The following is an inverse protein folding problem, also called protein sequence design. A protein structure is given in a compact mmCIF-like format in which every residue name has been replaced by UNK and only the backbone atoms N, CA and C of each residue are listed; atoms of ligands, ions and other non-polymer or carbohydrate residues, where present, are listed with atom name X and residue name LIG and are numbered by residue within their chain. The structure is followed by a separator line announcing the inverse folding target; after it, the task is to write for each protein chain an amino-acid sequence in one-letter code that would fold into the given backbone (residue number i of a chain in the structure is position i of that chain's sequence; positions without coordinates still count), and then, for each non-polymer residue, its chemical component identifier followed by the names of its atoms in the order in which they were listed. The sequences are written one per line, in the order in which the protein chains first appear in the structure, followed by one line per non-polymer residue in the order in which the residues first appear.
data_IF_922968168199
#
_entry.id   IF_922968168199
#
_cell.length_a   1.000
_cell.length_b   1.000
_cell.length_c   1.000
_cell.angle_alpha   90.00
_cell.angle_beta   90.00
_cell.angle_gamma   90.00
#
_symmetry.space_group_name_H-M   'P 1'
#
loop_
_entity.id
_entity.type
_entity.pdbx_description
1 polymer ?
#
# COMPACT_ATOMS: atom_id res chain seq x y z
N UNK A 1 3.14 25.67 5.08
CA UNK A 1 4.32 26.44 4.58
C UNK A 1 6.15 26.00 4.18
N UNK A 2 6.48 25.09 5.14
CA UNK A 2 8.08 24.95 5.29
C UNK A 2 8.44 23.61 4.08
N UNK A 3 7.29 23.15 3.50
CA UNK A 3 7.99 22.16 2.68
C UNK A 3 7.82 22.78 1.37
N UNK A 4 7.25 23.71 0.90
CA UNK A 4 7.14 23.76 -0.13
C UNK A 4 8.42 24.83 -0.84
N UNK A 5 9.33 25.18 0.09
CA UNK A 5 10.28 26.02 -0.30
C UNK A 5 11.61 25.27 -0.40
N UNK A 6 11.80 23.63 0.49
CA UNK A 6 12.20 22.79 0.22
C UNK A 6 12.57 21.97 -1.04
N UNK A 7 11.77 21.53 -1.77
CA UNK A 7 11.04 21.14 -3.44
C UNK A 7 11.74 21.94 -4.19
N UNK A 8 11.88 23.27 -4.52
CA UNK A 8 12.60 24.00 -5.55
C UNK A 8 14.19 24.09 -5.55
N UNK A 9 14.75 23.45 -4.50
CA UNK A 9 16.20 23.44 -4.53
C UNK A 9 16.40 22.28 -4.33
N UNK A 10 16.67 21.87 -6.36
CA UNK A 10 17.79 20.67 -6.11
C UNK A 10 17.93 20.57 -7.97
N UNK A 11 19.06 22.26 -7.93
CA UNK A 11 19.53 22.21 -9.02
C UNK A 11 20.89 22.51 -9.20
N UNK A 12 21.92 21.97 -8.02
CA UNK A 12 23.37 21.97 -8.29
C UNK A 12 23.90 21.16 -8.32
N UNK A 13 24.79 20.37 -8.84
CA UNK A 13 25.87 19.04 -8.53
C UNK A 13 27.17 19.40 -7.72
N UNK A 14 27.24 18.95 -6.71
CA UNK A 14 28.28 19.22 -5.44
C UNK A 14 29.11 18.22 -5.75
N UNK A 15 29.99 18.88 -6.09
CA UNK A 15 31.44 18.54 -6.46
C UNK A 15 31.94 17.26 -5.03
N UNK A 16 32.29 16.63 -5.40
CA UNK A 16 33.12 15.39 -4.43
C UNK A 16 33.29 14.39 -5.40
N UNK A 17 34.96 14.12 -5.80
CA UNK A 17 35.72 12.96 -6.18
C UNK A 17 36.31 13.30 -7.32
N UNK A 18 37.71 13.97 -6.62
CA UNK A 18 38.91 13.83 -7.55
C UNK A 18 39.92 13.27 -7.06
N UNK A 19 41.04 12.68 -7.97
CA UNK A 19 42.02 11.80 -7.65
C UNK A 19 41.21 10.20 -8.25
N UNK A 20 41.26 9.43 -9.06
CA UNK A 20 42.27 9.49 -10.44
C UNK A 20 41.95 8.44 -11.08
N UNK A 21 42.72 8.55 -12.59
CA UNK A 21 42.82 7.57 -13.23
C UNK A 21 42.95 8.30 -14.87
N UNK A 22 44.35 8.01 -15.30
CA UNK A 22 44.78 8.27 -16.46
C UNK A 22 43.87 8.34 -17.50
N UNK A 23 43.95 9.59 -18.61
CA UNK A 23 44.40 9.39 -20.23
C UNK A 23 43.48 8.69 -20.86
N UNK A 24 42.39 9.75 -21.54
CA UNK A 24 42.95 10.05 -23.24
C UNK A 24 41.66 9.16 -23.90
N UNK A 25 41.24 9.63 -25.38
CA UNK A 25 40.46 10.58 -25.80
C UNK A 25 39.67 10.54 -27.19
N UNK A 26 38.35 10.42 -27.20
CA UNK A 26 37.56 10.94 -28.14
C UNK A 26 36.21 11.58 -28.25
N UNK A 27 36.76 12.35 -29.30
CA UNK A 27 36.13 14.20 -29.30
C UNK A 27 34.79 13.93 -29.71
N UNK A 28 34.44 15.50 -29.43
CA UNK A 28 33.09 16.35 -29.97
C UNK A 28 32.50 15.86 -31.43
N UNK A 29 31.27 15.73 -31.55
CA UNK A 29 30.75 15.89 -32.39
C UNK A 29 29.68 16.98 -32.52
N UNK A 30 29.47 18.61 -32.64
CA UNK A 30 28.62 19.02 -32.91
C UNK A 30 27.23 18.28 -33.85
N UNK A 31 26.21 18.93 -33.56
CA UNK A 31 24.99 18.14 -34.01
C UNK A 31 24.52 19.51 -34.56
N UNK A 32 24.34 20.54 -35.42
CA UNK A 32 23.71 21.65 -36.57
C UNK A 32 22.02 21.20 -36.85
N UNK A 33 21.25 21.64 -36.40
CA UNK A 33 19.87 20.95 -37.19
C UNK A 33 19.61 22.68 -37.98
N UNK A 34 19.46 21.57 -39.08
CA UNK A 34 18.54 22.44 -40.18
C UNK A 34 17.36 21.85 -40.78
N UNK A 35 16.59 22.28 -40.93
CA UNK A 35 14.83 21.48 -41.55
C UNK A 35 15.10 21.51 -43.10
N UNK A 36 14.11 21.29 -43.71
CA UNK A 36 13.12 21.10 -44.61
C UNK A 36 13.37 20.12 -46.01
N UNK A 37 12.61 19.43 -46.70
CA UNK A 37 11.50 19.33 -46.92
C UNK A 37 10.67 18.67 -48.37
N UNK A 38 9.76 17.79 -48.24
CA UNK A 38 9.23 17.69 -49.27
C UNK A 38 9.34 15.94 -49.99
N UNK A 39 8.20 15.46 -50.37
CA UNK A 39 7.78 14.21 -51.22
C UNK A 39 8.28 14.05 -52.20
N UNK A 40 8.68 12.72 -52.84
CA UNK A 40 8.02 12.27 -54.38
C UNK A 40 8.55 10.69 -53.74
N UNK A 41 7.22 9.76 -54.18
CA UNK A 41 6.75 8.57 -54.96
C UNK A 41 7.94 7.65 -55.28
N UNK A 42 7.73 5.94 -54.47
CA UNK A 42 8.23 4.62 -55.49
C UNK A 42 8.72 4.52 -56.15
N UNK A 43 9.75 3.77 -55.85
CA UNK A 43 10.31 2.27 -56.68
C UNK A 43 10.76 0.92 -55.77
N UNK A 44 10.50 0.24 -56.27
CA UNK A 44 10.54 -1.11 -55.14
C UNK A 44 12.29 -1.71 -55.23
N UNK A 45 12.25 -1.29 -54.16
CA UNK A 45 13.86 -2.75 -54.41
C UNK A 45 13.93 -3.43 -52.89
N UNK A 46 14.48 -4.53 -52.39
CA UNK A 46 14.50 -5.22 -52.02
C UNK A 46 15.40 -4.94 -50.46
N UNK A 47 14.64 -5.63 -49.33
CA UNK A 47 15.17 -4.99 -47.82
C UNK A 47 16.63 -5.93 -47.94
N UNK A 48 17.55 -5.39 -48.51
CA UNK A 48 18.84 -6.04 -47.38
C UNK A 48 19.06 -5.54 -46.34
N UNK A 49 17.90 -5.48 -45.23
CA UNK A 49 17.98 -5.30 -43.98
C UNK A 49 19.07 -5.93 -43.33
N UNK A 50 20.24 -5.13 -43.12
CA UNK A 50 20.74 -5.43 -42.05
C UNK A 50 19.94 -5.87 -41.10
N UNK A 51 19.12 -6.38 -40.21
CA UNK A 51 18.88 -6.71 -39.55
C UNK A 51 20.34 -7.49 -38.50
N UNK A 52 20.12 -5.93 -37.33
CA UNK A 52 21.33 -6.84 -36.22
C UNK A 52 20.36 -7.91 -35.40
N UNK A 53 20.31 -8.74 -35.61
CA UNK A 53 20.04 -10.14 -34.85
C UNK A 53 20.20 -9.15 -33.27
N UNK A 54 19.22 -9.23 -32.60
CA UNK A 54 19.18 -8.64 -31.08
C UNK A 54 20.61 -9.84 -30.53
N UNK A 55 21.61 -9.23 -29.97
CA UNK A 55 22.32 -10.18 -29.05
C UNK A 55 21.53 -11.12 -28.31
N UNK A 56 21.69 -12.74 -28.63
CA UNK A 56 21.05 -13.40 -27.76
C UNK A 56 21.52 -13.61 -26.16
N UNK A 57 21.49 -12.28 -25.17
CA UNK A 57 21.71 -12.38 -23.90
C UNK A 57 20.41 -12.86 -22.70
N UNK A 58 20.24 -13.99 -23.75
CA UNK A 58 19.31 -15.25 -22.42
C UNK A 58 20.41 -15.74 -21.85
N UNK A 59 21.39 -16.30 -22.35
CA UNK A 59 21.84 -17.14 -20.79
C UNK A 59 22.99 -16.12 -20.16
N UNK A 60 23.29 -15.33 -20.58
CA UNK A 60 24.08 -14.14 -19.53
C UNK A 60 22.95 -13.37 -19.01
N UNK A 61 21.55 -13.03 -18.85
CA UNK A 61 20.69 -12.45 -18.44
C UNK A 61 20.41 -13.75 -17.30
N UNK A 62 19.99 -15.02 -17.53
CA UNK A 62 19.65 -15.69 -16.65
C UNK A 62 20.81 -16.26 -15.62
N UNK A 63 21.96 -16.77 -16.09
CA UNK A 63 22.92 -16.71 -15.39
C UNK A 63 23.36 -15.19 -13.90
N UNK A 64 23.40 -14.20 -14.75
CA UNK A 64 23.11 -13.21 -14.13
C UNK A 64 22.33 -12.92 -12.81
N UNK A 65 20.79 -13.57 -12.69
CA UNK A 65 19.94 -13.13 -11.97
C UNK A 65 20.37 -14.79 -10.46
N UNK A 66 20.53 -15.60 -11.52
CA UNK A 66 21.14 -16.49 -10.51
C UNK A 66 22.28 -16.37 -9.30
N UNK A 67 23.03 -15.30 -9.94
CA UNK A 67 24.24 -14.77 -9.69
C UNK A 67 24.00 -13.78 -8.56
N UNK A 68 22.61 -12.95 -8.53
CA UNK A 68 21.88 -11.96 -7.59
C UNK A 68 21.10 -12.66 -6.66
N UNK A 69 20.96 -13.91 -7.07
CA UNK A 69 20.26 -14.81 -5.70
C UNK A 69 19.24 -15.07 -5.72
N UNK A 70 18.33 -15.00 -7.32
CA UNK A 70 16.64 -15.12 -7.45
C UNK A 70 17.47 -17.14 -7.92
N UNK A 71 15.98 -17.39 -7.65
CA UNK A 71 15.42 -18.95 -7.78
C UNK A 71 15.42 -19.14 -9.23
N UNK A 72 15.48 -20.25 -9.61
CA UNK A 72 15.27 -20.72 -10.93
C UNK A 72 13.54 -20.64 -11.19
N UNK A 73 12.96 -21.01 -10.35
CA UNK A 73 11.77 -20.71 -9.89
C UNK A 73 11.00 -18.83 -10.41
N UNK A 74 11.65 -18.49 -9.92
CA UNK A 74 11.79 -16.93 -9.86
C UNK A 74 12.41 -16.66 -11.11
N UNK A 75 13.54 -16.78 -11.90
CA UNK A 75 13.58 -16.46 -13.23
C UNK A 75 12.78 -16.92 -14.13
N UNK A 76 12.01 -18.22 -13.81
CA UNK A 76 11.00 -18.76 -14.74
C UNK A 76 9.78 -17.75 -14.84
N UNK A 77 9.36 -17.27 -13.33
CA UNK A 77 8.02 -16.91 -13.75
C UNK A 77 8.46 -15.31 -14.16
N UNK A 78 9.88 -14.92 -14.01
CA UNK A 78 10.01 -13.62 -14.58
C UNK A 78 9.98 -13.38 -16.08
N UNK A 79 10.64 -14.28 -16.49
CA UNK A 79 10.65 -14.76 -17.67
C UNK A 79 9.56 -14.66 -18.83
N UNK A 80 8.78 -15.99 -18.21
CA UNK A 80 7.30 -15.79 -18.65
C UNK A 80 6.27 -14.57 -18.42
N UNK A 81 6.62 -13.87 -17.36
CA UNK A 81 5.98 -12.39 -17.55
C UNK A 81 6.41 -11.40 -18.07
N UNK A 82 7.75 -11.22 -18.16
CA UNK A 82 8.28 -10.03 -19.00
C UNK A 82 9.46 -10.61 -19.69
N UNK A 83 9.28 -11.40 -20.90
CA UNK A 83 10.48 -12.08 -21.88
C UNK A 83 11.38 -11.22 -22.29
N UNK A 84 11.25 -10.05 -22.56
CA UNK A 84 11.86 -8.76 -23.04
C UNK A 84 13.08 -8.56 -22.21
N UNK A 85 12.86 -9.17 -20.68
CA UNK A 85 14.14 -9.29 -19.51
C UNK A 85 15.60 -9.73 -20.68
N UNK A 86 15.10 -10.83 -21.46
CA UNK A 86 15.93 -11.83 -21.68
C UNK A 86 16.92 -10.59 -23.01
N UNK A 87 16.39 -9.59 -23.24
CA UNK A 87 17.20 -8.71 -24.16
C UNK A 87 17.79 -7.90 -23.07
N UNK A 88 18.00 -7.46 -21.93
CA UNK A 88 18.12 -7.00 -21.67
C UNK A 88 20.08 -6.82 -21.23
N UNK A 89 20.87 -6.15 -21.23
CA UNK A 89 22.25 -6.13 -20.96
C UNK A 89 22.79 -6.65 -19.72
N UNK A 90 23.07 -7.24 -18.80
CA UNK A 90 23.43 -7.47 -17.61
C UNK A 90 24.06 -6.41 -16.69
N UNK A 91 25.27 -5.91 -17.07
CA UNK A 91 26.38 -4.71 -16.71
C UNK A 91 25.57 -3.38 -17.03
N UNK A 92 25.13 -3.19 -17.66
CA UNK A 92 24.50 -1.58 -17.97
C UNK A 92 23.59 -1.87 -17.61
N UNK A 93 22.47 -2.36 -17.99
CA UNK A 93 20.97 -2.20 -17.78
C UNK A 93 20.49 -2.77 -16.57
N UNK A 94 20.63 -3.85 -15.91
CA UNK A 94 20.06 -4.66 -14.90
C UNK A 94 20.74 -3.98 -13.56
N UNK A 95 22.21 -4.53 -13.27
CA UNK A 95 23.12 -4.41 -12.70
C UNK A 95 23.63 -2.93 -11.62
N UNK A 96 22.87 -1.58 -12.19
CA UNK A 96 22.83 -0.60 -11.71
C UNK A 96 21.39 -0.46 -10.91
N UNK A 97 21.15 -0.95 -11.55
CA UNK A 97 19.48 -0.89 -9.92
C UNK A 97 19.52 -1.97 -9.46
N UNK A 98 19.99 -3.15 -9.50
CA UNK A 98 20.23 -3.99 -8.44
C UNK A 98 21.57 -3.36 -7.01
N UNK A 99 22.05 -2.63 -7.47
CA UNK A 99 23.00 -2.26 -6.64
C UNK A 99 22.58 -1.07 -6.10
N UNK A 100 21.75 -0.37 -6.87
CA UNK A 100 21.14 0.99 -6.01
C UNK A 100 19.99 0.15 -4.74
N UNK A 101 18.95 -0.48 -4.99
CA UNK A 101 18.67 -1.38 -4.23
C UNK A 101 19.39 -1.77 -3.15
N UNK A 102 20.27 -2.59 -3.33
CA UNK A 102 21.33 -3.38 -2.31
C UNK A 102 21.90 -1.55 -1.40
N UNK A 103 22.45 -0.65 -1.91
CA UNK A 103 23.09 0.42 -1.60
C UNK A 103 21.71 1.30 -0.35
N UNK A 104 20.82 0.94 -0.69
CA UNK A 104 19.54 1.29 0.02
C UNK A 104 19.24 0.56 0.89
N UNK A 105 19.70 -0.60 1.33
CA UNK A 105 19.13 -1.70 2.20
C UNK A 105 18.03 -2.87 2.11
N UNK A 106 17.81 -2.44 0.53
CA UNK A 106 17.15 -3.60 0.48
C UNK A 106 17.65 -5.71 0.48
N UNK A 107 17.66 -6.37 1.03
CA UNK A 107 18.08 -7.82 0.90
C UNK A 107 17.69 -8.42 -0.21
N UNK A 108 18.79 -9.25 -1.01
CA UNK A 108 19.13 -10.36 -1.97
C UNK A 108 17.24 -10.40 -2.48
N UNK A 109 16.62 -11.21 -1.58
CA UNK A 109 15.36 -11.43 -1.29
C UNK A 109 14.27 -10.95 -1.71
N UNK A 110 14.15 -9.46 -1.11
CA UNK A 110 13.34 -8.30 -1.26
C UNK A 110 13.35 -8.00 -2.60
N UNK A 111 14.83 -7.55 -3.55
CA UNK A 111 15.22 -7.53 -4.46
C UNK A 111 14.43 -8.31 -5.50
N UNK A 112 14.96 -9.23 -5.11
CA UNK A 112 14.12 -10.78 -6.15
C UNK A 112 12.33 -10.26 -6.50
N UNK A 113 11.93 -10.12 -5.17
CA UNK A 113 10.23 -9.51 -4.90
C UNK A 113 9.74 -8.77 -5.48
N UNK A 114 10.88 -7.66 -5.65
CA UNK A 114 10.70 -6.31 -6.44
C UNK A 114 10.52 -6.83 -7.87
N UNK A 115 11.45 -7.01 -8.23
CA UNK A 115 12.12 -7.60 -9.61
C UNK A 115 10.61 -8.53 -10.13
N UNK A 116 10.16 -9.32 -9.69
CA UNK A 116 9.36 -10.60 -10.11
C UNK A 116 8.31 -9.69 -9.86
N UNK A 117 7.44 -9.46 -8.75
CA UNK A 117 6.90 -8.84 -8.54
C UNK A 117 6.29 -7.38 -9.74
N UNK A 118 7.28 -6.58 -9.93
CA UNK A 118 7.25 -5.47 -10.76
C UNK A 118 8.26 -5.24 -11.55
N UNK A 119 7.98 -5.82 -13.30
CA UNK A 119 9.25 -6.44 -13.84
C UNK A 119 9.36 -5.13 -15.25
N UNK A 120 8.30 -4.55 -14.95
CA UNK A 120 8.67 -2.86 -15.25
C UNK A 120 10.27 -1.99 -14.55
N UNK A 121 10.23 -2.26 -13.16
CA UNK A 121 11.35 -1.80 -12.91
C UNK A 121 12.66 -1.83 -13.48
N UNK A 122 12.71 -2.88 -14.20
CA UNK A 122 13.69 -2.76 -14.97
C UNK A 122 13.69 -2.49 -17.27
N UNK A 123 13.41 -2.00 -17.11
CA UNK A 123 13.17 -1.05 -17.98
C UNK A 123 12.92 0.78 -17.81
N UNK A 124 12.75 0.87 -16.81
CA UNK A 124 12.96 2.43 -16.11
C UNK A 124 14.35 2.75 -15.89
N UNK A 125 14.41 4.11 -16.67
CA UNK A 125 15.67 4.84 -16.08
C UNK A 125 16.03 4.91 -14.18
N UNK A 126 17.39 5.04 -14.28
CA UNK A 126 17.58 4.46 -13.11
C UNK A 126 17.62 6.33 -12.51
N UNK A 127 18.38 6.85 -13.41
CA UNK A 127 19.00 8.78 -12.87
C UNK A 127 17.26 9.08 -13.03
N UNK A 128 16.15 8.97 -14.15
CA UNK A 128 15.54 10.09 -14.52
C UNK A 128 13.79 9.12 -13.83
N UNK A 129 14.11 8.40 -13.47
CA UNK A 129 12.97 7.62 -12.98
C UNK A 129 12.84 6.87 -11.29
N UNK A 130 13.67 5.97 -11.44
CA UNK A 130 13.63 5.44 -9.91
C UNK A 130 14.45 5.88 -8.72
N UNK A 131 15.58 6.87 -8.62
CA UNK A 131 16.15 7.36 -8.24
C UNK A 131 15.03 9.19 -7.70
N UNK A 132 14.73 9.81 -8.82
CA UNK A 132 13.46 10.83 -8.34
C UNK A 132 12.58 10.35 -7.52
N UNK A 133 12.34 9.03 -7.52
CA UNK A 133 10.97 8.75 -7.33
C UNK A 133 10.93 8.23 -5.43
N UNK A 134 12.56 8.14 -5.28
CA UNK A 134 13.06 7.36 -4.02
C UNK A 134 13.27 8.71 -3.27
N UNK A 135 14.08 9.47 -3.61
CA UNK A 135 14.47 10.80 -3.56
C UNK A 135 12.88 11.80 -2.79
N UNK A 136 12.07 12.04 -3.52
CA UNK A 136 10.60 12.39 -3.38
C UNK A 136 9.95 11.70 -2.15
N UNK A 137 10.16 10.24 -1.93
CA UNK A 137 9.27 9.45 -0.63
C UNK A 137 10.41 10.07 0.17
N UNK A 138 11.46 9.93 0.16
CA UNK A 138 12.66 10.51 1.57
C UNK A 138 12.56 11.68 1.83
N UNK A 139 11.98 12.99 1.02
CA UNK A 139 11.72 14.15 0.87
C UNK A 139 10.82 14.38 2.13
N UNK A 140 9.36 13.47 1.61
CA UNK A 140 8.21 13.33 2.34
C UNK A 140 8.39 13.09 3.64
N UNK A 141 8.98 11.27 3.73
CA UNK A 141 9.31 10.34 5.25
C UNK A 141 10.80 11.41 5.83
N UNK A 142 11.48 11.89 5.84
CA UNK A 142 12.39 12.81 6.52
C UNK A 142 13.27 11.71 6.90
N UNK A 143 13.16 10.45 6.82
CA UNK A 143 14.45 9.55 6.58
C UNK A 143 14.49 8.31 5.74
N UNK A 144 15.49 7.81 5.38
CA UNK A 144 15.97 6.52 5.17
C UNK A 144 14.91 5.37 5.22
N UNK A 145 15.20 5.33 6.49
CA UNK A 145 14.30 3.94 7.15
C UNK A 145 12.61 3.89 7.14
N UNK A 146 12.56 5.13 7.04
CA UNK A 146 11.12 4.97 6.77
C UNK A 146 10.48 5.09 5.29
N UNK A 147 11.20 5.64 4.53
CA UNK A 147 11.52 5.59 3.03
C UNK A 147 11.45 4.13 2.59
N UNK A 148 12.35 3.35 3.45
CA UNK A 148 12.56 1.77 3.07
C UNK A 148 11.16 0.95 3.50
N UNK A 149 10.78 1.70 4.52
CA UNK A 149 9.43 0.91 5.63
C UNK A 149 8.25 1.00 4.75
N UNK A 150 8.50 2.57 4.19
CA UNK A 150 7.15 2.81 3.01
C UNK A 150 7.30 1.79 1.87
N UNK A 151 8.38 2.23 0.55
CA UNK A 151 9.08 1.09 0.17
C UNK A 151 8.21 -0.46 -0.19
N UNK A 152 8.85 -1.61 1.07
CA UNK A 152 8.64 -2.22 1.64
C UNK A 152 6.96 -2.68 1.38
N UNK A 153 6.21 -1.98 1.85
CA UNK A 153 4.53 -1.58 2.12
C UNK A 153 4.26 -1.97 0.69
N UNK A 154 4.71 -1.45 -0.74
CA UNK A 154 4.36 -1.69 -1.71
C UNK A 154 5.88 -1.37 -2.82
N UNK A 155 6.26 -2.55 -3.07
CA UNK A 155 7.44 -2.37 -3.89
C UNK A 155 7.00 -1.84 -5.13
N UNK A 156 6.05 -2.09 -6.00
CA UNK A 156 5.48 -1.67 -7.20
C UNK A 156 5.78 0.38 -7.35
N UNK A 157 6.24 0.94 -6.21
CA UNK A 157 5.48 2.27 -6.10
C UNK A 157 6.86 2.98 -6.80
N UNK A 158 7.85 2.50 -6.69
CA UNK A 158 8.99 2.50 -7.59
C UNK A 158 8.90 2.51 -9.39
N UNK A 159 7.83 1.87 -9.56
CA UNK A 159 7.29 1.90 -11.11
C UNK A 159 6.52 2.97 -11.28
N UNK A 160 6.44 3.69 -10.67
CA UNK A 160 5.19 5.13 -10.56
C UNK A 160 5.88 6.02 -11.22
N UNK A 161 5.33 6.90 -12.17
CA UNK A 161 6.25 8.44 -12.02
C UNK A 161 5.42 9.35 -10.74
N UNK A 162 5.52 8.98 -9.32
CA UNK A 162 5.36 10.18 -9.02
C UNK A 162 5.75 11.40 -8.87
N UNK A 163 5.91 11.80 -9.69
CA UNK A 163 5.69 13.86 -10.28
C UNK A 163 4.43 13.65 -11.24
N UNK A 164 4.13 12.69 -11.52
CA UNK A 164 2.78 12.77 -12.49
C UNK A 164 1.55 12.85 -11.43
N UNK A 165 1.30 11.53 -10.58
CA UNK A 165 0.54 10.98 -9.57
C UNK A 165 0.70 11.09 -7.98
N UNK A 166 2.01 11.03 -7.57
CA UNK A 166 1.79 11.13 -6.21
C UNK A 166 1.63 12.99 -5.35
N UNK A 167 2.22 13.64 -6.51
CA UNK A 167 2.85 15.04 -6.11
C UNK A 167 1.79 16.25 -6.61
N UNK A 168 0.90 16.13 -7.20
CA UNK A 168 -0.22 16.33 -7.38
C UNK A 168 -1.53 16.49 -6.16
N UNK A 169 -1.28 15.11 -5.90
CA UNK A 169 -2.12 14.43 -4.78
C UNK A 169 -1.70 14.85 -3.75
N UNK A 170 -0.91 14.91 -3.14
CA UNK A 170 0.15 15.17 -1.96
C UNK A 170 -0.19 17.03 -1.89
N UNK A 171 0.03 17.41 -2.70
CA UNK A 171 -0.10 18.98 -3.26
C UNK A 171 -1.45 19.51 -2.76
N UNK A 172 -2.33 19.02 -3.23
CA UNK A 172 -3.87 18.90 -3.01
C UNK A 172 -3.97 18.98 -1.59
N UNK A 173 -3.47 17.86 -0.54
CA UNK A 173 -3.89 18.12 0.43
C UNK A 173 -3.16 18.92 1.31
N UNK A 174 -2.05 19.14 0.76
CA UNK A 174 -1.45 20.14 1.80
C UNK A 174 -2.17 22.02 1.13
N UNK A 175 -2.49 22.05 0.28
CA UNK A 175 -3.57 23.53 0.22
C UNK A 175 -4.30 23.11 0.84
N UNK A 176 -5.34 22.24 1.06
CA UNK A 176 -6.67 22.23 1.70
C UNK A 176 -6.07 22.16 3.16
N UNK A 177 -4.73 21.99 3.70
CA UNK A 177 -4.59 22.07 5.12
C UNK A 177 -4.22 21.27 5.94
N UNK A 178 -4.05 19.96 5.30
CA UNK A 178 -4.30 18.54 6.01
C UNK A 178 -2.45 18.54 6.36
N UNK A 179 -1.96 18.43 7.67
CA UNK A 179 -0.62 18.19 7.77
C UNK A 179 0.17 17.64 7.79
N UNK A 180 1.35 17.83 7.32
CA UNK A 180 2.82 16.74 6.68
C UNK A 180 2.83 16.04 7.29
N UNK A 181 2.51 15.98 8.73
CA UNK A 181 3.22 14.75 9.39
C UNK A 181 1.90 13.81 9.07
N UNK A 182 0.60 14.06 8.85
CA UNK A 182 -0.54 13.33 8.54
C UNK A 182 -0.24 12.34 6.73
N UNK A 183 -0.38 13.31 6.37
CA UNK A 183 0.59 12.85 4.64
C UNK A 183 1.95 12.09 4.97
N UNK A 184 2.52 12.40 5.45
CA UNK A 184 4.12 11.55 5.82
C UNK A 184 3.28 10.31 6.32
N UNK A 185 2.63 10.16 7.52
CA UNK A 185 2.15 8.83 8.34
C UNK A 185 1.29 7.59 7.37
N UNK A 186 0.80 8.40 6.50
CA UNK A 186 -0.83 7.75 5.40
C UNK A 186 0.70 7.15 4.14
N UNK A 187 1.53 8.13 3.94
CA UNK A 187 2.56 7.61 3.01
C UNK A 187 3.25 6.35 2.91
N UNK A 188 3.58 6.26 4.60
CA UNK A 188 4.33 5.57 5.39
C UNK A 188 3.90 4.29 5.14
N UNK A 189 2.57 3.73 5.59
CA UNK A 189 1.37 2.73 5.81
C UNK A 189 0.87 2.46 4.85
N UNK A 190 0.47 3.39 3.49
CA UNK A 190 -0.38 3.06 2.64
C UNK A 190 0.42 4.19 0.96
N UNK A 191 1.43 3.47 0.98
CA UNK A 191 1.57 4.30 -0.18
C UNK A 191 0.91 4.54 -1.47
N UNK A 192 0.23 3.47 -1.99
CA UNK A 192 -0.69 3.43 -2.60
C UNK A 192 -1.86 4.64 -2.93
N UNK A 193 -2.23 5.30 -1.74
CA UNK A 193 -3.34 6.26 -1.67
C UNK A 193 -3.15 7.53 -2.93
N UNK A 194 -1.70 7.51 -2.98
CA UNK A 194 -1.51 8.76 -3.54
C UNK A 194 -1.26 7.82 -5.29
N UNK A 195 -1.44 7.55 -5.64
CA UNK A 195 -1.36 6.28 -7.18
C UNK A 195 -2.43 6.56 -7.32
N UNK A 196 -3.25 7.71 -8.18
CA UNK A 196 -4.62 7.64 -8.94
C UNK A 196 -4.43 9.18 -9.76
N UNK A 197 -5.53 9.28 -10.41
CA UNK A 197 -5.32 10.52 -11.26
C UNK A 197 -5.83 11.56 -9.98
N UNK A 198 -5.03 12.63 -10.88
CA UNK A 198 -5.32 14.00 -10.07
C UNK A 198 -6.84 14.38 -9.76
N UNK A 199 -7.50 14.48 -10.53
CA UNK A 199 -9.14 15.19 -11.36
C UNK A 199 -9.54 13.83 -10.34
N UNK A 200 -9.64 12.73 -10.34
CA UNK A 200 -10.51 11.75 -9.95
C UNK A 200 -10.23 11.89 -7.91
N UNK A 201 -8.77 12.08 -7.54
CA UNK A 201 -8.43 12.33 -6.41
C UNK A 201 -9.55 13.50 -5.89
N UNK A 202 -9.07 14.98 -6.54
CA UNK A 202 -9.75 16.43 -6.19
C UNK A 202 -11.18 16.04 -6.00
N UNK A 203 -11.74 15.22 -6.72
CA UNK A 203 -13.53 14.77 -6.39
C UNK A 203 -13.50 13.88 -5.40
N UNK A 204 -12.78 13.08 -4.89
CA UNK A 204 -12.72 12.51 -3.79
C UNK A 204 -12.38 13.32 -2.66
N UNK A 205 -11.49 13.73 -2.54
CA UNK A 205 -11.00 14.94 -1.71
C UNK A 205 -12.44 16.10 -0.95
N UNK A 206 -13.01 16.41 -1.78
CA UNK A 206 -14.49 16.91 -2.08
C UNK A 206 -15.41 16.10 -1.27
N UNK A 207 -15.61 15.00 -2.04
CA UNK A 207 -16.54 14.26 -1.50
C UNK A 207 -16.34 14.12 0.17
N UNK A 208 -15.40 13.60 0.47
CA UNK A 208 -15.00 13.69 1.86
C UNK A 208 -14.84 14.93 3.02
N UNK A 209 -14.67 16.21 2.17
CA UNK A 209 -15.04 17.22 3.16
C UNK A 209 -16.19 17.58 2.93
N UNK A 210 -17.01 17.27 1.90
CA UNK A 210 -19.16 17.76 2.02
C UNK A 210 -19.45 16.32 3.24
N UNK A 211 -18.99 15.31 3.60
CA UNK A 211 -19.01 14.12 4.33
C UNK A 211 -18.78 14.59 5.71
N UNK A 212 -18.45 16.04 6.13
CA UNK A 212 -17.84 16.60 7.58
C UNK A 212 -16.49 16.17 7.51
N UNK A 213 -15.82 15.58 7.09
CA UNK A 213 -14.32 15.04 7.88
C UNK A 213 -13.34 16.36 8.02
N UNK A 214 -12.91 16.60 9.34
CA UNK A 214 -11.82 17.66 9.75
C UNK A 214 -10.26 17.34 8.94
N UNK A 215 -9.71 17.59 7.64
CA UNK A 215 -8.97 17.72 6.93
C UNK A 215 -7.27 17.61 8.25
N UNK A 216 -7.58 18.33 9.65
CA UNK A 216 -6.48 18.23 10.71
C UNK A 216 -6.64 16.76 11.28
N UNK A 217 -7.08 16.20 11.03
CA UNK A 217 -6.95 14.73 11.61
C UNK A 217 -6.73 13.50 10.69
N UNK A 218 -6.63 12.57 10.95
CA UNK A 218 -5.50 11.50 10.44
C UNK A 218 -6.85 10.80 9.77
N UNK A 219 -8.00 10.77 10.30
CA UNK A 219 -9.33 10.19 9.71
C UNK A 219 -10.16 10.64 8.39
N UNK A 220 -9.24 11.82 8.14
CA UNK A 220 -9.70 12.53 6.66
C UNK A 220 -8.99 11.91 5.66
N UNK A 221 -7.81 12.18 5.91
CA UNK A 221 -6.92 11.14 4.74
C UNK A 221 -6.96 9.45 4.76
N UNK A 222 -7.65 9.01 5.90
CA UNK A 222 -8.21 7.30 5.71
C UNK A 222 -9.69 7.28 5.10
N UNK A 223 -10.27 8.62 5.08
CA UNK A 223 -11.46 8.19 4.25
C UNK A 223 -11.21 8.94 2.79
N UNK A 224 -10.61 9.29 2.47
CA UNK A 224 -10.02 9.79 1.10
C UNK A 224 -9.66 8.45 0.19
N UNK A 225 -8.68 7.66 1.51
CA UNK A 225 -8.26 6.70 1.11
C UNK A 225 -9.27 5.34 0.78
N UNK A 226 -10.44 5.20 1.57
CA UNK A 226 -11.51 3.95 1.50
C UNK A 226 -12.36 4.01 0.17
N UNK A 227 -12.49 5.62 0.04
CA UNK A 227 -13.25 6.08 -0.94
C UNK A 227 -12.72 6.16 -2.40
N UNK A 228 -11.21 5.98 -2.43
CA UNK A 228 -10.25 5.64 -3.44
C UNK A 228 -10.25 4.26 -3.56
N UNK A 229 -10.04 3.02 -2.67
CA UNK A 229 -10.57 1.98 -2.96
C UNK A 229 -11.58 1.02 -3.46
N UNK A 230 -12.87 1.94 -3.66
CA UNK A 230 -13.96 1.34 -4.29
C UNK A 230 -14.16 2.11 -5.73
N UNK A 231 -15.25 1.64 -6.23
CA UNK A 231 -16.38 2.21 -6.99
C UNK A 231 -17.58 3.02 -5.80
N UNK A 232 -18.08 3.96 -6.58
CA UNK A 232 -19.50 4.72 -6.33
C UNK A 232 -20.60 3.29 -5.85
N UNK A 233 -20.54 2.44 -6.96
CA UNK A 233 -21.54 1.46 -6.74
C UNK A 233 -21.07 0.23 -5.31
N UNK A 234 -20.00 0.14 -5.09
CA UNK A 234 -19.60 -0.74 -4.03
C UNK A 234 -19.43 0.07 -2.91
N UNK A 235 -19.35 1.27 -2.54
CA UNK A 235 -19.72 2.06 -1.32
C UNK A 235 -21.51 2.07 -1.11
N UNK A 236 -21.98 2.59 -2.50
CA UNK A 236 -23.89 2.59 -1.98
C UNK A 236 -24.06 0.74 -1.58
N UNK A 237 -23.92 -0.18 -2.01
CA UNK A 237 -24.19 -1.69 -1.69
C UNK A 237 -23.47 -1.74 -0.25
N UNK A 238 -22.56 -1.32 0.18
CA UNK A 238 -22.09 -1.35 1.97
C UNK A 238 -22.92 -0.36 2.71
N UNK A 239 -23.62 1.13 1.93
CA UNK A 239 -24.18 1.55 2.47
C UNK A 239 -25.38 0.67 2.70
N UNK A 240 -26.48 0.01 2.07
CA UNK A 240 -27.30 -0.73 1.75
C UNK A 240 -27.16 -1.87 2.67
N UNK A 241 -26.02 -2.66 3.19
CA UNK A 241 -25.78 -4.10 3.79
C UNK A 241 -26.43 -2.98 5.07
N UNK A 242 -25.72 -1.85 6.12
CA UNK A 242 -25.45 -1.38 7.10
C UNK A 242 -27.23 -0.68 6.89
N UNK A 243 -27.90 0.03 6.31
CA UNK A 243 -29.55 -0.32 6.48
C UNK A 243 -30.08 -1.46 6.69
N UNK A 244 -29.79 -2.35 6.00
CA UNK A 244 -30.26 -3.54 6.30
C UNK A 244 -30.28 -3.97 7.53
N UNK A 245 -29.53 -4.06 8.27
CA UNK A 245 -28.92 -4.10 9.72
C UNK A 245 -29.70 -2.90 11.07
N UNK A 246 -30.46 -2.11 10.21
CA UNK A 246 -31.12 -0.96 11.01
C UNK A 246 -30.34 0.45 11.59
N UNK A 247 -29.38 0.67 10.60
CA UNK A 247 -28.65 1.84 10.75
C UNK A 247 -28.97 2.42 10.16
N UNK A 248 -29.45 4.04 10.13
CA UNK A 248 -29.89 5.26 9.31
C UNK A 248 -28.84 6.06 8.90
N UNK A 249 -28.98 6.42 7.62
CA UNK A 249 -27.96 7.12 7.06
C UNK A 249 -26.96 8.18 7.74
N UNK A 250 -27.13 9.17 8.57
CA UNK A 250 -26.70 9.38 9.62
C UNK A 250 -25.81 8.56 10.67
N UNK A 251 -25.98 7.53 11.14
CA UNK A 251 -25.25 6.60 11.99
C UNK A 251 -24.35 6.09 10.72
N UNK A 252 -24.36 5.68 9.64
CA UNK A 252 -23.16 5.48 8.47
C UNK A 252 -22.07 6.20 8.25
N UNK A 253 -22.53 7.34 8.60
CA UNK A 253 -22.00 8.61 8.47
C UNK A 253 -20.86 9.14 9.53
N UNK A 254 -21.05 9.22 10.26
CA UNK A 254 -20.93 9.03 11.83
C UNK A 254 -19.98 7.71 12.03
N UNK A 255 -20.33 6.47 11.71
CA UNK A 255 -19.24 5.36 11.88
C UNK A 255 -18.06 5.36 10.86
N UNK A 256 -18.25 5.93 9.69
CA UNK A 256 -17.25 6.04 8.71
C UNK A 256 -16.61 7.08 9.14
N UNK A 257 -17.12 8.45 9.86
CA UNK A 257 -16.05 9.46 10.10
C UNK A 257 -15.11 9.29 11.45
N UNK A 258 -15.80 8.42 12.30
CA UNK A 258 -15.20 7.61 13.66
C UNK A 258 -14.05 6.59 12.97
N UNK A 259 -14.57 5.73 12.01
CA UNK A 259 -13.06 4.64 11.34
C UNK A 259 -13.43 4.36 10.14
N UNK A 260 -12.34 5.15 9.24
CA UNK A 260 -13.30 4.45 7.74
C UNK A 260 -13.35 3.24 7.62
N UNK A 261 -12.36 2.72 7.96
CA UNK A 261 -11.97 0.84 8.05
C UNK A 261 -13.14 0.01 7.96
N UNK A 262 -14.36 1.03 8.37
CA UNK A 262 -15.98 -0.05 8.60
C UNK A 262 -16.25 -0.12 7.25
N UNK A 263 -15.99 0.92 6.54
CA UNK A 263 -16.49 0.70 5.11
C UNK A 263 -15.71 -0.42 3.91
N UNK A 264 -14.22 -0.43 4.91
CA UNK A 264 -13.44 -0.96 3.87
C UNK A 264 -13.51 -2.59 4.05
N UNK A 265 -14.49 -3.17 5.22
CA UNK A 265 -14.88 -4.36 5.05
C UNK A 265 -15.64 -5.32 4.13
N UNK A 266 -15.75 -6.26 3.50
CA UNK A 266 -16.33 -6.96 2.41
C UNK A 266 -18.06 -7.33 2.85
N UNK A 267 -19.02 -6.75 2.01
CA UNK A 267 -19.92 -7.17 2.45
C UNK A 267 -20.97 -8.43 3.69
N UNK A 268 -19.72 -9.31 3.30
CA UNK A 268 -20.17 -10.36 4.29
C UNK A 268 -19.51 -10.55 5.37
N UNK A 269 -18.29 -9.64 5.55
CA UNK A 269 -17.59 -9.49 6.28
C UNK A 269 -18.70 -8.62 7.87
N UNK A 270 -19.41 -7.41 6.91
CA UNK A 270 -20.09 -6.30 7.30
C UNK A 270 -21.59 -7.18 8.20
N UNK A 271 -22.12 -8.48 7.19
CA UNK A 271 -23.25 -9.29 7.83
C UNK A 271 -22.78 -10.01 9.00
N UNK A 272 -21.44 -10.82 8.84
CA UNK A 272 -21.22 -11.86 9.99
C UNK A 272 -20.79 -10.98 10.92
N UNK A 273 -20.35 -9.94 10.90
CA UNK A 273 -20.10 -9.03 12.13
C UNK A 273 -21.29 -8.88 13.09
N UNK A 274 -22.38 -8.14 11.96
CA UNK A 274 -23.61 -7.44 12.46
C UNK A 274 -24.42 -8.61 13.30
N UNK A 275 -24.60 -9.95 12.21
CA UNK A 275 -25.28 -10.77 13.06
C UNK A 275 -25.01 -11.43 14.53
N UNK A 276 -23.35 -11.38 14.64
CA UNK A 276 -22.85 -11.54 15.66
C UNK A 276 -22.92 -10.69 17.05
N UNK A 277 -23.24 -9.91 16.55
CA UNK A 277 -23.60 -8.45 17.72
C UNK A 277 -25.03 -8.48 17.72
N UNK A 278 -25.76 -8.09 17.42
CA UNK A 278 -27.09 -7.91 17.14
C UNK A 278 -28.10 -9.15 17.36
N UNK A 279 -27.49 -10.11 16.90
CA UNK A 279 -28.79 -11.67 16.62
C UNK A 279 -27.90 -12.61 18.24
N UNK A 280 -26.54 -12.24 17.91
CA UNK A 280 -26.21 -13.91 18.83
C UNK A 280 -25.85 -12.99 19.90
N UNK A 281 -25.86 -11.31 20.72
CA UNK A 281 -25.02 -10.83 21.62
C UNK A 281 -26.75 -10.19 22.00
N UNK A 282 -27.05 -9.87 21.40
CA UNK A 282 -28.74 -9.14 21.48
C UNK A 282 -28.30 -7.39 21.99
N UNK A 283 -27.03 -7.17 21.56
CA UNK A 283 -26.67 -5.20 21.30
C UNK A 283 -27.69 -5.28 20.13
N UNK A 284 -27.78 -3.66 20.51
CA UNK A 284 -28.76 -2.67 19.73
C UNK A 284 -27.97 -2.26 18.42
N UNK A 285 -28.55 -2.43 17.39
CA UNK A 285 -27.43 -2.17 15.92
C UNK A 285 -26.60 -0.69 16.01
N UNK A 286 -27.32 0.48 16.74
CA UNK A 286 -26.69 1.68 16.94
C UNK A 286 -25.44 1.76 17.81
N UNK A 287 -25.34 0.62 18.87
CA UNK A 287 -23.80 0.47 19.55
C UNK A 287 -22.59 0.50 18.84
N UNK A 288 -23.14 -0.49 17.66
CA UNK A 288 -22.20 -0.96 16.94
C UNK A 288 -21.95 0.09 16.17
N UNK A 289 -22.76 0.80 15.55
CA UNK A 289 -22.41 2.45 14.55
C UNK A 289 -21.47 3.34 15.81
N UNK A 290 -21.73 3.35 16.94
CA UNK A 290 -20.97 4.32 17.88
C UNK A 290 -19.89 3.64 18.12
N UNK A 291 -19.38 2.45 17.52
CA UNK A 291 -18.11 1.81 17.87
C UNK A 291 -17.44 1.10 16.32
N UNK A 292 -16.92 1.83 15.27
CA UNK A 292 -17.05 1.13 14.42
C UNK A 292 -16.18 0.30 13.82
N UNK A 293 -15.13 0.52 15.23
CA UNK A 293 -13.74 -0.37 14.83
C UNK A 293 -14.11 -2.11 15.36
N UNK A 294 -15.30 -2.20 15.49
CA UNK A 294 -15.24 -3.82 15.70
C UNK A 294 -15.88 -4.15 14.33
N UNK A 295 -16.15 -3.69 13.57
CA UNK A 295 -16.09 -3.79 12.08
C UNK A 295 -14.57 -4.66 11.46
N UNK A 296 -13.99 -3.88 11.76
CA UNK A 296 -12.79 -4.35 11.68
C UNK A 296 -11.73 -5.00 11.91
N UNK A 297 -12.56 -5.76 13.16
CA UNK A 297 -11.90 -6.85 13.96
C UNK A 297 -11.81 -8.28 13.26
N UNK A 298 -10.74 -9.33 13.78
CA UNK A 298 -11.19 -10.71 12.86
C UNK A 298 -13.19 -11.29 13.25
N UNK A 299 -13.64 -11.39 12.60
CA UNK A 299 -14.92 -12.06 13.08
C UNK A 299 -13.98 -13.94 13.61
N UNK A 300 -13.82 -14.90 13.04
CA UNK A 300 -13.16 -15.76 12.83
C UNK A 300 -12.47 -16.39 14.12
N UNK A 301 -10.82 -14.75 14.75
CA UNK A 301 -9.77 -15.03 14.87
C UNK A 301 -9.87 -14.63 16.60
N UNK A 302 -11.08 -13.23 16.60
CA UNK A 302 -10.98 -12.38 17.45
C UNK A 302 -12.86 -12.37 17.94
N UNK A 303 -13.06 -11.91 17.26
CA UNK A 303 -14.99 -11.92 17.89
C UNK A 303 -15.27 -12.81 18.31
N UNK A 304 -15.58 -14.37 17.65
CA UNK A 304 -16.34 -15.30 18.05
C UNK A 304 -16.12 -16.18 19.00
N UNK A 305 -14.54 -16.45 19.30
CA UNK A 305 -14.27 -16.76 20.33
C UNK A 305 -13.85 -15.45 21.79
N UNK A 306 -14.36 -14.71 21.50
CA UNK A 306 -13.47 -13.80 22.71
C UNK A 306 -15.45 -13.88 22.91
N UNK A 307 -15.95 -13.47 22.19
CA UNK A 307 -17.68 -13.50 22.63
C UNK A 307 -18.53 -14.70 22.59
N UNK A 308 -17.47 -15.88 22.73
CA UNK A 308 -18.00 -17.51 22.73
C UNK A 308 -17.22 -17.35 24.64
N UNK A 309 -16.99 -17.01 25.39
CA UNK A 309 -16.34 -16.67 26.42
C UNK A 309 -17.21 -15.80 27.33
N UNK A 310 -17.54 -14.24 26.87
CA UNK A 310 -18.27 -13.64 27.12
C UNK A 310 -19.61 -14.31 27.45
N UNK A 311 -20.09 -15.33 26.22
CA UNK A 311 -21.83 -16.31 26.84
C UNK A 311 -21.32 -16.82 27.74
N UNK A 312 -20.56 -17.76 28.22
CA UNK A 312 -20.40 -18.35 29.34
C UNK A 312 -19.73 -17.47 30.19
N UNK A 313 -19.51 -16.36 30.37
CA UNK A 313 -19.08 -15.50 31.69
C UNK A 313 -20.67 -15.03 32.23
N UNK A 314 -21.28 -14.93 31.00
CA UNK A 314 -23.30 -14.04 31.77
C UNK A 314 -23.88 -14.96 31.95
N UNK A 315 -23.98 -16.17 31.44
CA UNK A 315 -24.91 -17.41 31.84
C UNK A 315 -24.47 -17.56 33.50
N UNK A 316 -23.29 -17.66 33.82
CA UNK A 316 -22.70 -17.84 35.16
C UNK A 316 -22.97 -16.95 35.77
N UNK A 317 -23.38 -15.10 35.64
CA UNK A 317 -23.56 -14.80 36.16
C UNK A 317 -22.45 -13.80 36.52
N UNK A 318 -21.35 -14.03 35.81
CA UNK A 318 -20.50 -13.38 36.45
C UNK A 318 -19.67 -12.07 35.73
N UNK A 319 -20.43 -11.69 35.01
CA UNK A 319 -20.59 -10.52 34.35
C UNK A 319 -22.01 -9.67 34.20
N UNK A 320 -22.21 -8.63 33.81
CA UNK A 320 -23.24 -7.99 34.00
C UNK A 320 -23.59 -7.81 31.66
N UNK A 321 -24.61 -7.86 31.32
CA UNK A 321 -25.23 -7.67 29.89
C UNK A 321 -24.41 -6.41 29.95
N UNK A 322 -23.91 -6.33 28.34
CA UNK A 322 -23.21 -4.84 27.79
C UNK A 322 -22.11 -4.53 28.82
N UNK A 323 -21.81 -4.67 29.74
CA UNK A 323 -20.46 -4.18 30.80
C UNK A 323 -19.11 -4.72 29.90
N UNK A 324 -18.55 -3.95 29.85
CA UNK A 324 -17.24 -3.56 29.02
C UNK A 324 -16.94 -4.40 27.51
N UNK A 325 -17.70 -4.74 26.99
CA UNK A 325 -17.38 -5.11 25.30
C UNK A 325 -16.50 -4.72 24.77
N UNK A 326 -16.26 -2.96 24.76
CA UNK A 326 -15.08 -2.45 23.86
C UNK A 326 -13.72 -3.25 24.01
N UNK A 327 -13.53 -3.09 25.37
CA UNK A 327 -12.13 -3.93 26.25
C UNK A 327 -12.07 -5.43 25.88
N UNK A 328 -13.37 -5.89 26.02
CA UNK A 328 -13.58 -7.45 25.92
C UNK A 328 -13.21 -7.78 24.34
N UNK A 329 -13.80 -6.77 22.78
CA UNK A 329 -13.17 -7.11 21.89
C UNK A 329 -12.01 -6.62 21.04
N UNK A 330 -11.66 -5.65 21.68
CA UNK A 330 -10.54 -4.53 21.21
C UNK A 330 -9.25 -4.43 22.10
N UNK A 331 -9.24 -5.36 23.22
CA UNK A 331 -8.02 -5.29 24.02
C UNK A 331 -6.96 -6.16 23.43
N UNK A 332 -5.59 -5.74 23.67
CA UNK A 332 -4.54 -6.67 23.56
C UNK A 332 -5.06 -8.15 23.99
N UNK A 333 -4.49 -9.60 23.51
CA UNK A 333 -4.11 -10.98 24.22
C UNK A 333 -4.25 -11.02 25.30
N UNK A 334 -3.01 -10.88 25.94
CA UNK A 334 -2.92 -11.25 27.19
C UNK A 334 -3.99 -10.17 28.52
N UNK A 335 -4.38 -8.67 28.07
CA UNK A 335 -5.52 -8.20 28.77
C UNK A 335 -6.36 -8.71 28.62
N UNK A 336 -6.80 -9.39 27.76
CA UNK A 336 -8.46 -10.31 27.57
C UNK A 336 -8.41 -11.26 28.27
N UNK A 337 -7.10 -12.03 28.52
CA UNK A 337 -7.13 -13.22 29.49
C UNK A 337 -6.90 -13.17 30.34
N UNK A 338 -6.02 -12.35 31.19
CA UNK A 338 -6.08 -11.53 32.09
C UNK A 338 -7.47 -11.23 33.05
N UNK A 339 -8.06 -10.60 32.03
CA UNK A 339 -9.64 -10.19 32.70
C UNK A 339 -10.59 -11.12 32.51
N UNK A 340 -10.82 -11.76 31.51
CA UNK A 340 -11.68 -12.50 31.81
C UNK A 340 -11.70 -13.98 31.79
N UNK A 341 -10.53 -14.57 31.35
CA UNK A 341 -10.59 -15.80 31.47
C UNK A 341 -9.50 -16.42 33.06
N UNK A 342 -8.45 -16.08 33.36
CA UNK A 342 -7.75 -15.54 34.57
C UNK A 342 -8.34 -16.10 35.67
N UNK A 343 -9.43 -14.80 36.00
CA UNK A 343 -10.14 -14.94 37.36
C UNK A 343 -11.17 -16.13 37.95
N UNK A 344 -11.29 -16.50 36.44
CA UNK A 344 -12.65 -17.41 36.42
C UNK A 344 -12.37 -18.99 36.22
N UNK A 345 -10.63 -19.33 36.30
CA UNK A 345 -10.28 -20.75 35.65
C UNK A 345 -10.77 -21.47 37.14
N UNK A 346 -10.80 -21.22 38.43
CA UNK A 346 -11.54 -22.17 39.12
C UNK A 346 -12.45 -22.09 39.45
N UNK A 347 -13.49 -21.41 39.05
CA UNK A 347 -15.22 -20.97 38.78
C UNK A 347 -15.27 -21.99 37.51
N UNK A 348 -14.93 -21.69 36.38
CA UNK A 348 -15.07 -22.15 35.55
C UNK A 348 -14.30 -23.39 34.80
N UNK A 349 -13.99 -24.02 35.37
CA UNK A 349 -12.93 -25.24 34.37
C UNK A 349 -13.12 -25.47 33.48
N UNK A 350 -12.46 -25.17 32.59
CA UNK A 350 -12.01 -25.29 30.96
C UNK A 350 -12.44 -24.15 29.87
N UNK A 351 -12.67 -23.18 30.66
CA UNK A 351 -12.66 -21.88 30.17
C UNK A 351 -12.14 -21.24 29.28
N UNK A 352 -10.59 -21.50 29.56
CA UNK A 352 -9.52 -21.49 28.75
C UNK A 352 -9.35 -22.44 27.53
N UNK A 353 -9.50 -23.76 27.65
CA UNK A 353 -9.99 -24.58 26.68
C UNK A 353 -11.30 -24.49 25.86
N UNK A 354 -12.22 -24.11 25.94
CA UNK A 354 -12.95 -23.34 25.06
C UNK A 354 -12.55 -22.35 24.24
N UNK A 355 -11.94 -21.14 24.44
CA UNK A 355 -11.58 -20.35 24.21
C UNK A 355 -10.38 -20.59 23.05
N UNK A 356 -9.42 -21.32 23.22
CA UNK A 356 -8.50 -21.98 22.84
C UNK A 356 -8.94 -22.98 21.11
N UNK A 357 -10.02 -23.56 22.27
CA UNK A 357 -11.06 -24.55 20.85
C UNK A 357 -11.77 -23.42 19.85
N UNK A 358 -11.80 -22.43 20.22
CA UNK A 358 -12.66 -21.48 18.96
C UNK A 358 -11.72 -20.64 18.38
N UNK A 359 -10.34 -20.80 18.63
CA UNK A 359 -9.02 -20.32 18.12
C UNK A 359 -8.79 -21.23 16.82
N UNK A 360 -9.04 -22.35 17.11
CA UNK A 360 -8.67 -23.54 16.03
C UNK A 360 -8.93 -23.93 15.21
N UNK A 361 -10.97 -23.98 15.44
CA UNK A 361 -11.82 -23.82 15.12
C UNK A 361 -11.94 -22.72 13.68
N UNK A 362 -11.11 -21.68 14.13
CA UNK A 362 -11.20 -20.63 12.75
C UNK A 362 -9.97 -21.33 12.42
N UNK A 363 -9.49 -21.48 12.12
CA UNK A 363 -7.96 -21.51 11.28
C UNK A 363 -8.35 -23.10 10.46
N UNK A 364 -9.43 -23.81 10.58
CA UNK A 364 -10.26 -24.70 9.13
C UNK A 364 -11.14 -23.41 8.61
#
# INVERSE_FOLDING_TARGET
MLLLRRIIVVRQPSSVFAHGFSESPFKSLRYSSTSSGIASSLKSASPDSNSVKPENNEKPVIVFFENHGFSKTQISELVKKFPQVLSANPEKTLLPKLLFFQSKGLSSPEIAKLVCGFPSILTRSLDRKIIPAFDYIQALLQTEEKTIASIKRFLGILTWDLQIYARPNVETLIQIGVPDSKIATILQYQPRVFLINNVRFKEIVEEVKEMGFNPLRLNFVLAVFAMRAMSKSTWRKKVEVYKKWGWPEEEILFAFRRHPWCMMASEDKINGVMDFFVNKLGCEPSYIAKRPALISLSLKKRIVPRGSVYQVLLSKGLIKKDVNLPFLFESAENRFLDKFIDPHKKLIPGLLKLYKKKLVDAKR
#
